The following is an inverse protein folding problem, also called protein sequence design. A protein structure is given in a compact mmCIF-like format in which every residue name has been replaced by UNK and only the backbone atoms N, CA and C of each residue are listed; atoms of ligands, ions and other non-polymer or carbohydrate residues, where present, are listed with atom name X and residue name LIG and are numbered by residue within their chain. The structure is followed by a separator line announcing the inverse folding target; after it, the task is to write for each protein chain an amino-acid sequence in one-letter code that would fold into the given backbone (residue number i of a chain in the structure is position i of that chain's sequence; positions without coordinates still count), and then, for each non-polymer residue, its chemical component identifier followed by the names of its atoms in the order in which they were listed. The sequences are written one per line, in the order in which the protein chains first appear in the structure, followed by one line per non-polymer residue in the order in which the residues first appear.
data_IF_798775194558
#
_entry.id   IF_798775194558
#
_cell.length_a   1.000
_cell.length_b   1.000
_cell.length_c   1.000
_cell.angle_alpha   90.00
_cell.angle_beta   90.00
_cell.angle_gamma   90.00
#
_symmetry.space_group_name_H-M   'P 1'
#
loop_
_entity.id
_entity.type
_entity.pdbx_description
1 polymer ?
#
# COMPACT_ATOMS: atom_id res chain seq x y z
N UNK A 1 20.90 -24.49 54.25
CA UNK A 1 20.09 -24.11 55.55
C UNK A 1 20.79 -22.33 55.44
N UNK A 2 22.46 -22.24 55.65
CA UNK A 2 22.74 -20.93 55.99
C UNK A 2 22.38 -19.68 54.38
N UNK A 3 22.27 -20.53 53.14
CA UNK A 3 22.36 -19.21 52.17
C UNK A 3 20.21 -19.12 51.76
N UNK A 4 19.32 -19.93 52.57
CA UNK A 4 18.24 -19.95 52.05
C UNK A 4 17.95 -19.85 50.40
N UNK A 5 18.53 -21.02 49.71
CA UNK A 5 18.61 -20.84 48.14
C UNK A 5 17.20 -21.36 48.08
N UNK A 6 16.27 -20.48 46.99
CA UNK A 6 15.25 -20.82 46.20
C UNK A 6 15.24 -21.66 44.88
N UNK A 7 16.12 -21.86 44.08
CA UNK A 7 16.92 -22.23 42.86
C UNK A 7 17.90 -22.98 42.78
N UNK A 8 18.20 -24.01 42.16
CA UNK A 8 19.50 -24.56 42.30
C UNK A 8 19.53 -25.20 40.66
N UNK A 9 20.94 -24.99 40.36
CA UNK A 9 21.20 -25.56 39.18
C UNK A 9 22.40 -26.74 39.33
N UNK A 10 22.02 -27.72 38.57
CA UNK A 10 23.06 -28.50 38.70
C UNK A 10 23.49 -29.11 37.40
N UNK A 11 24.71 -28.78 36.91
CA UNK A 11 25.59 -28.38 36.03
C UNK A 11 27.09 -29.54 35.76
N UNK A 12 27.00 -30.45 34.75
CA UNK A 12 25.76 -31.30 34.47
C UNK A 12 26.01 -32.65 35.37
N UNK A 13 24.93 -33.67 35.28
CA UNK A 13 24.51 -34.53 35.72
C UNK A 13 25.29 -35.79 36.00
N UNK A 14 26.10 -36.16 34.38
CA UNK A 14 27.06 -36.50 34.08
C UNK A 14 28.21 -36.63 34.94
N UNK A 15 28.40 -35.44 35.18
CA UNK A 15 29.88 -35.24 36.42
C UNK A 15 29.53 -36.11 37.29
N UNK A 16 28.24 -35.84 38.00
CA UNK A 16 28.10 -36.64 39.24
C UNK A 16 28.09 -38.17 39.70
N UNK A 17 27.83 -38.52 38.22
CA UNK A 17 27.27 -40.24 38.16
C UNK A 17 28.11 -40.96 36.81
N UNK A 18 29.01 -40.37 36.34
CA UNK A 18 30.18 -40.63 36.03
C UNK A 18 30.82 -41.73 36.32
N UNK A 19 30.75 -42.04 37.87
CA UNK A 19 31.32 -43.07 38.73
C UNK A 19 30.57 -44.50 38.70
N UNK A 20 29.45 -44.29 38.41
CA UNK A 20 28.73 -45.19 38.38
C UNK A 20 28.43 -45.80 37.27
N UNK A 21 28.77 -47.39 37.36
CA UNK A 21 28.71 -48.14 36.34
C UNK A 21 27.26 -48.69 35.59
N UNK A 22 26.16 -48.62 36.61
CA UNK A 22 24.75 -49.18 35.77
C UNK A 22 23.82 -47.93 35.96
N UNK A 23 23.44 -48.13 35.00
CA UNK A 23 21.72 -46.69 34.69
C UNK A 23 20.86 -47.46 35.50
N UNK A 24 20.59 -48.45 36.24
CA UNK A 24 19.78 -48.94 36.80
C UNK A 24 19.80 -47.94 38.84
N UNK A 25 21.19 -47.90 38.94
CA UNK A 25 21.61 -47.48 39.88
C UNK A 25 21.64 -45.80 39.73
N UNK A 26 21.88 -45.39 38.36
CA UNK A 26 22.01 -43.58 38.52
C UNK A 26 20.52 -43.43 38.59
N UNK A 27 19.82 -44.28 37.81
CA UNK A 27 18.52 -43.63 38.05
C UNK A 27 17.65 -43.87 39.42
N UNK A 28 18.16 -44.62 40.25
CA UNK A 28 17.85 -44.42 41.65
C UNK A 28 18.32 -43.57 42.51
N UNK A 29 19.65 -43.00 42.11
CA UNK A 29 20.01 -42.14 42.91
C UNK A 29 19.37 -40.80 42.05
N UNK A 30 18.97 -40.56 41.66
CA UNK A 30 18.37 -39.35 40.62
C UNK A 30 17.36 -39.16 40.88
N UNK A 31 16.38 -40.14 41.38
CA UNK A 31 14.86 -40.39 42.05
C UNK A 31 15.06 -39.75 43.62
N UNK A 32 16.08 -40.08 44.33
CA UNK A 32 16.55 -40.04 45.71
C UNK A 32 17.06 -38.42 45.49
N UNK A 33 18.07 -37.99 44.35
CA UNK A 33 18.61 -36.52 44.38
C UNK A 33 16.99 -35.65 44.39
N UNK A 34 16.38 -35.75 43.14
CA UNK A 34 15.20 -35.06 42.91
C UNK A 34 14.10 -34.96 43.76
N UNK A 35 13.53 -36.31 44.66
CA UNK A 35 12.83 -36.07 45.81
C UNK A 35 12.93 -35.25 47.04
N UNK A 36 14.63 -35.25 47.42
CA UNK A 36 15.15 -34.39 48.35
C UNK A 36 15.41 -33.32 47.75
N UNK A 37 15.19 -32.76 46.58
CA UNK A 37 15.21 -31.35 46.19
C UNK A 37 13.82 -30.94 46.40
N UNK A 38 12.87 -31.84 45.95
CA UNK A 38 11.56 -31.48 45.93
C UNK A 38 10.86 -31.27 47.59
N UNK A 39 11.44 -32.16 48.39
CA UNK A 39 11.09 -31.86 49.62
C UNK A 39 11.79 -30.52 50.89
N UNK A 40 12.67 -29.97 49.96
CA UNK A 40 13.62 -29.19 50.06
C UNK A 40 12.27 -28.26 49.84
N UNK A 41 11.64 -28.01 48.81
CA UNK A 41 10.76 -26.74 47.97
C UNK A 41 11.50 -26.18 47.01
N UNK A 42 12.43 -26.43 46.69
CA UNK A 42 13.23 -25.59 45.46
C UNK A 42 13.03 -25.78 44.65
N UNK A 43 13.49 -24.75 43.21
CA UNK A 43 13.54 -25.07 41.84
C UNK A 43 14.66 -25.47 41.55
N UNK A 44 14.85 -26.70 41.29
CA UNK A 44 15.87 -27.31 40.37
C UNK A 44 16.07 -27.04 39.01
N UNK A 45 17.21 -27.03 38.50
CA UNK A 45 17.78 -27.17 36.66
C UNK A 45 18.34 -27.65 36.56
N UNK A 46 18.25 -28.85 36.06
CA UNK A 46 19.25 -29.72 36.02
C UNK A 46 19.41 -30.42 34.43
N UNK A 47 20.93 -29.60 34.04
CA UNK A 47 21.64 -29.97 32.70
C UNK A 47 22.32 -31.33 32.11
N UNK A 48 21.87 -32.00 31.30
CA UNK A 48 22.53 -32.94 30.83
C UNK A 48 22.73 -33.40 29.27
N UNK A 49 23.46 -34.31 28.94
CA UNK A 49 23.77 -34.48 27.42
C UNK A 49 23.11 -35.48 27.20
N UNK A 50 23.03 -34.89 25.71
CA UNK A 50 21.81 -36.14 24.46
C UNK A 50 23.09 -37.61 23.52
N UNK A 51 21.89 -38.48 24.62
CA UNK A 51 22.47 -40.02 24.45
C UNK A 51 22.53 -40.35 22.63
N UNK A 52 23.29 -40.98 21.80
CA UNK A 52 23.16 -41.56 20.72
C UNK A 52 21.50 -42.18 20.63
N UNK A 53 20.64 -41.16 20.01
CA UNK A 53 19.04 -41.86 19.65
C UNK A 53 17.97 -41.39 20.87
N UNK A 54 18.79 -41.51 21.87
CA UNK A 54 18.20 -41.11 23.46
C UNK A 54 17.79 -39.77 23.51
N UNK A 55 16.49 -38.51 24.23
CA UNK A 55 16.54 -37.35 24.72
C UNK A 55 17.85 -37.27 26.09
N UNK A 56 18.40 -38.39 26.43
CA UNK A 56 19.73 -37.93 27.17
C UNK A 56 20.26 -39.44 27.22
N UNK A 57 21.77 -39.12 27.89
CA UNK A 57 22.74 -40.56 27.70
C UNK A 57 22.46 -41.46 27.93
N UNK A 58 21.55 -41.94 28.94
CA UNK A 58 21.30 -43.10 29.62
C UNK A 58 18.93 -43.39 29.24
N UNK A 59 18.87 -42.45 28.85
CA UNK A 59 17.37 -42.49 28.12
C UNK A 59 15.90 -42.84 29.58
N UNK A 60 16.57 -42.58 30.92
CA UNK A 60 16.18 -42.84 31.71
C UNK A 60 15.79 -41.23 32.59
N UNK A 61 16.68 -40.48 32.42
CA UNK A 61 16.04 -38.72 33.08
C UNK A 61 15.25 -38.38 33.05
N UNK A 62 14.49 -38.78 31.93
CA UNK A 62 13.26 -37.92 31.16
C UNK A 62 12.26 -38.80 32.21
N UNK A 63 12.20 -39.83 32.80
CA UNK A 63 10.96 -40.42 33.12
C UNK A 63 11.15 -40.03 34.72
N UNK A 64 12.05 -39.62 35.42
CA UNK A 64 11.63 -39.38 36.64
C UNK A 64 12.08 -37.86 37.03
N UNK A 65 11.88 -36.99 35.73
CA UNK A 65 11.80 -35.33 35.57
C UNK A 65 10.58 -34.92 35.80
N UNK A 66 10.05 -33.85 36.65
CA UNK A 66 8.67 -33.00 36.04
C UNK A 66 8.78 -32.46 35.01
N UNK A 67 9.80 -31.62 34.63
CA UNK A 67 9.89 -31.06 33.35
C UNK A 67 10.88 -31.28 32.85
N UNK A 68 10.89 -31.54 31.44
CA UNK A 68 12.00 -31.87 30.08
C UNK A 68 12.05 -30.80 29.04
N UNK A 69 13.08 -30.25 29.18
CA UNK A 69 13.53 -29.33 28.06
C UNK A 69 14.59 -29.74 27.21
N UNK A 70 14.61 -30.02 25.66
CA UNK A 70 15.50 -30.77 24.84
C UNK A 70 15.93 -29.43 23.64
N UNK A 71 17.35 -29.05 24.10
CA UNK A 71 18.07 -28.11 22.98
C UNK A 71 18.73 -28.85 22.13
N UNK A 72 18.14 -28.44 20.97
CA UNK A 72 18.45 -29.52 19.78
C UNK A 72 19.41 -28.24 18.94
N UNK A 73 20.38 -28.51 18.11
CA UNK A 73 21.32 -27.73 17.03
C UNK A 73 21.52 -28.63 16.00
N UNK A 74 20.89 -28.13 15.16
CA UNK A 74 21.23 -28.76 13.66
C UNK A 74 21.60 -27.87 12.62
N UNK A 75 22.26 -28.59 12.13
CA UNK A 75 23.51 -27.76 10.65
C UNK A 75 22.72 -28.29 9.71
N UNK A 76 22.16 -27.45 8.65
CA UNK A 76 21.90 -27.82 7.42
C UNK A 76 22.24 -26.63 6.76
N UNK A 77 22.98 -27.45 5.81
CA UNK A 77 23.44 -26.15 4.36
C UNK A 77 24.39 -24.98 4.92
N UNK A 78 25.09 -25.27 5.76
CA UNK A 78 25.99 -24.45 6.59
C UNK A 78 25.90 -23.56 7.48
N UNK A 79 24.02 -23.34 7.76
CA UNK A 79 22.56 -22.90 8.35
C UNK A 79 22.95 -23.44 9.80
N UNK A 80 23.65 -22.81 11.00
CA UNK A 80 23.23 -23.47 12.13
C UNK A 80 21.95 -23.19 13.08
N UNK A 81 21.08 -23.96 13.66
CA UNK A 81 19.46 -23.53 14.27
C UNK A 81 19.89 -24.27 15.63
N UNK A 82 19.69 -23.43 16.03
CA UNK A 82 19.45 -23.80 17.98
C UNK A 82 17.90 -24.27 18.16
N UNK A 83 17.11 -24.93 18.74
CA UNK A 83 15.64 -25.11 18.92
C UNK A 83 15.51 -25.44 20.09
N UNK A 84 14.61 -25.15 21.08
CA UNK A 84 14.35 -25.35 22.40
C UNK A 84 12.69 -26.06 22.17
N UNK A 85 12.83 -27.09 22.44
CA UNK A 85 11.18 -27.48 22.97
C UNK A 85 11.16 -28.29 24.58
N UNK A 86 10.15 -28.10 24.74
CA UNK A 86 9.71 -28.86 25.75
C UNK A 86 9.00 -29.69 25.44
N UNK A 87 9.89 -30.55 25.88
CA UNK A 87 9.23 -32.76 25.69
C UNK A 87 8.06 -32.73 26.55
N UNK A 88 8.01 -32.19 28.02
CA UNK A 88 7.04 -32.72 29.23
C UNK A 88 6.76 -31.60 29.94
N UNK A 89 5.84 -31.14 30.62
CA UNK A 89 5.75 -30.72 31.96
C UNK A 89 4.70 -30.99 32.91
N UNK A 90 4.95 -31.99 33.53
CA UNK A 90 3.74 -32.02 34.61
C UNK A 90 2.64 -31.29 35.27
N UNK A 91 1.73 -30.98 34.88
CA UNK A 91 0.35 -30.80 36.24
C UNK A 91 0.47 -28.82 35.18
N UNK A 92 0.79 -29.24 33.87
CA UNK A 92 0.72 -27.71 33.39
C UNK A 92 0.89 -28.33 31.47
N UNK A 93 -0.17 -27.19 30.74
CA UNK A 93 0.02 -27.14 29.26
C UNK A 93 0.96 -26.29 28.80
N UNK A 94 1.84 -27.26 27.92
CA UNK A 94 2.55 -26.50 27.20
C UNK A 94 2.72 -26.50 25.41
N UNK A 95 3.41 -25.80 25.12
CA UNK A 95 3.50 -25.67 23.51
C UNK A 95 4.31 -26.84 23.20
N UNK A 96 3.60 -27.67 22.06
CA UNK A 96 4.07 -28.90 21.63
C UNK A 96 5.81 -28.77 20.85
N UNK A 97 5.48 -27.53 20.09
CA UNK A 97 6.75 -27.42 19.02
C UNK A 97 8.06 -26.94 19.02
N UNK A 98 8.70 -27.38 18.23
CA UNK A 98 9.95 -26.73 18.37
C UNK A 98 10.07 -25.16 18.10
N UNK A 99 10.85 -24.42 19.13
CA UNK A 99 10.85 -22.82 19.49
C UNK A 99 12.25 -22.97 19.01
N UNK A 100 12.67 -21.49 18.00
CA UNK A 100 14.47 -21.00 17.46
C UNK A 100 14.66 -20.42 18.73
N UNK A 101 15.79 -20.58 19.02
CA UNK A 101 16.63 -19.85 20.46
C UNK A 101 17.92 -19.07 20.17
N UNK A 102 17.84 -18.07 20.02
CA UNK A 102 19.52 -17.09 20.46
C UNK A 102 19.80 -16.91 21.70
N UNK A 103 21.74 -17.24 21.54
CA UNK A 103 22.57 -17.08 22.54
C UNK A 103 23.22 -15.53 21.96
N UNK A 104 23.25 -14.11 22.95
CA UNK A 104 23.78 -13.35 21.66
C UNK A 104 24.35 -12.58 23.63
N UNK A 105 24.71 -11.31 23.41
CA UNK A 105 25.11 -10.51 24.19
C UNK A 105 24.25 -10.51 25.46
N UNK A 106 22.81 -10.05 25.44
CA UNK A 106 22.06 -10.35 25.55
C UNK A 106 21.56 -11.63 26.80
N UNK A 107 22.26 -12.87 26.30
CA UNK A 107 21.88 -13.96 27.11
C UNK A 107 20.91 -14.53 26.31
N UNK A 108 20.54 -15.71 26.97
CA UNK A 108 19.12 -16.52 26.15
C UNK A 108 17.92 -16.03 25.74
N UNK A 109 17.09 -15.67 24.55
CA UNK A 109 16.29 -15.51 24.10
C UNK A 109 15.53 -16.52 23.44
N UNK A 110 14.15 -16.58 23.72
CA UNK A 110 13.06 -17.29 22.77
C UNK A 110 12.28 -16.59 22.37
N UNK A 111 12.41 -16.82 21.03
CA UNK A 111 10.99 -15.86 20.48
C UNK A 111 9.94 -17.07 20.31
N UNK A 112 8.47 -16.39 20.80
CA UNK A 112 7.26 -17.19 20.86
C UNK A 112 6.84 -17.30 19.38
N UNK A 113 6.93 -18.61 18.88
CA UNK A 113 5.69 -18.73 17.65
C UNK A 113 4.68 -17.46 17.98
N UNK A 114 4.73 -16.64 17.48
CA UNK A 114 3.29 -15.56 17.31
C UNK A 114 2.39 -16.03 17.36
N UNK A 115 0.70 -15.84 18.45
CA UNK A 115 0.12 -16.41 18.51
C UNK A 115 -0.74 -16.29 17.35
N UNK A 116 -0.95 -17.56 17.16
CA UNK A 116 -1.49 -18.43 15.36
C UNK A 116 -3.21 -18.02 15.57
N UNK A 117 -3.09 -16.86 16.56
CA UNK A 117 -4.67 -15.79 16.89
C UNK A 117 -4.72 -14.79 15.30
N UNK A 118 -5.51 -15.24 14.39
CA UNK A 118 -5.80 -13.38 13.60
C UNK A 118 -6.81 -12.53 14.33
N UNK A 119 -6.58 -12.27 15.52
CA UNK A 119 -7.28 -11.41 16.26
C UNK A 119 -6.60 -9.71 16.52
N UNK A 120 -6.04 -9.48 15.37
CA UNK A 120 -5.05 -7.98 15.45
C UNK A 120 -6.70 -7.23 14.75
N UNK A 121 -6.74 -6.56 15.51
CA UNK A 121 -7.65 -4.59 15.42
C UNK A 121 -7.06 -4.15 14.36
N UNK A 122 -7.33 -3.78 13.01
CA UNK A 122 -7.33 -2.98 12.25
C UNK A 122 -7.72 -1.88 12.17
N UNK A 123 -6.88 -0.62 12.08
CA UNK A 123 -6.93 0.14 11.77
C UNK A 123 -7.67 0.63 10.56
N UNK A 124 -8.25 1.78 11.15
CA UNK A 124 -9.17 2.96 10.16
C UNK A 124 -8.03 4.34 9.30
N UNK A 125 -7.07 4.52 10.26
CA UNK A 125 -6.35 5.49 10.04
C UNK A 125 -5.38 5.27 8.61
N UNK A 126 -5.16 6.24 7.71
CA UNK A 126 -4.95 6.51 6.73
C UNK A 126 -3.52 7.31 6.70
N UNK A 127 -2.11 6.74 5.92
CA UNK A 127 -0.98 7.32 6.07
C UNK A 127 -0.26 7.60 4.36
N UNK A 128 0.20 8.64 4.04
CA UNK A 128 0.15 8.94 2.95
C UNK A 128 1.65 8.09 2.24
N UNK A 129 1.33 7.76 1.33
CA UNK A 129 2.74 6.68 0.67
C UNK A 129 3.70 8.44 0.28
N UNK A 130 3.69 9.44 0.56
CA UNK A 130 4.59 10.54 0.03
C UNK A 130 4.76 10.65 -1.17
N UNK A 131 3.43 10.55 -2.22
CA UNK A 131 3.40 10.34 -3.66
C UNK A 131 1.85 11.31 -3.69
N UNK A 132 2.03 11.94 -3.97
CA UNK A 132 0.19 12.94 -4.39
C UNK A 132 -0.46 11.76 -5.15
N UNK A 133 0.26 11.39 -6.27
CA UNK A 133 -0.23 10.52 -7.15
C UNK A 133 -0.75 9.16 -6.65
N UNK A 134 0.14 8.47 -5.76
CA UNK A 134 -0.39 7.83 -5.76
C UNK A 134 -1.21 7.25 -4.49
N UNK A 135 -1.48 8.18 -3.73
CA UNK A 135 -2.04 8.21 -2.96
C UNK A 135 -3.57 8.61 -3.49
N UNK A 136 -4.05 9.56 -4.39
CA UNK A 136 -4.83 9.75 -5.45
C UNK A 136 -5.79 8.20 -5.93
N UNK A 137 -4.38 7.42 -6.83
CA UNK A 137 -4.59 6.17 -6.80
C UNK A 137 -5.22 5.14 -5.38
N UNK A 138 -5.29 5.31 -4.65
CA UNK A 138 -5.28 4.79 -3.40
C UNK A 138 -6.57 5.42 -2.59
N UNK A 139 -7.93 6.04 -3.46
CA UNK A 139 -8.80 6.82 -2.88
C UNK A 139 -7.79 8.25 -2.27
N UNK A 140 -7.63 8.36 -2.32
CA UNK A 140 -6.80 9.64 -2.23
C UNK A 140 -6.15 10.09 -0.58
N UNK A 141 -6.02 8.70 -0.29
CA UNK A 141 -5.28 9.01 1.55
C UNK A 141 -4.17 8.05 1.78
N UNK A 142 -3.79 7.33 0.39
CA UNK A 142 -2.59 6.10 0.77
C UNK A 142 -2.87 4.88 1.44
N UNK A 143 -1.89 4.29 2.18
CA UNK A 143 -1.99 3.13 2.78
C UNK A 143 -2.99 3.59 3.95
N UNK A 144 -3.18 2.25 4.86
CA UNK A 144 -4.03 2.12 5.73
C UNK A 144 -2.49 2.00 6.58
N UNK A 145 -2.68 2.37 8.19
CA UNK A 145 -1.73 2.16 9.07
C UNK A 145 -1.96 1.19 9.64
N UNK A 146 -0.79 -0.07 9.37
CA UNK A 146 -0.96 -1.15 10.15
C UNK A 146 -1.17 -2.34 9.15
N UNK A 147 -1.12 -1.95 8.10
CA UNK A 147 -1.24 -2.45 6.67
C UNK A 147 0.09 -3.00 6.09
N UNK A 148 0.03 -4.31 5.50
CA UNK A 148 1.18 -4.84 4.56
C UNK A 148 1.39 -4.14 3.31
N UNK A 149 2.35 -3.39 2.47
CA UNK A 149 2.31 -2.81 0.82
C UNK A 149 3.63 -4.01 0.72
N UNK A 150 3.51 -4.78 -0.55
CA UNK A 150 4.46 -5.38 -1.34
C UNK A 150 4.72 -4.04 -2.81
N UNK A 151 6.10 -3.81 -2.94
CA UNK A 151 6.37 -3.12 -4.11
C UNK A 151 7.19 -4.54 -5.08
N UNK A 152 6.43 -5.21 -5.69
CA UNK A 152 6.70 -6.04 -7.13
C UNK A 152 7.52 -5.75 -8.24
N UNK A 153 8.88 -5.88 -8.96
CA UNK A 153 9.11 -5.04 -10.21
C UNK A 153 10.94 -5.68 -10.57
N UNK A 154 11.51 -5.63 -11.57
CA UNK A 154 12.33 -6.11 -12.06
C UNK A 154 13.42 -5.17 -11.57
N UNK A 155 14.60 -5.19 -11.67
CA UNK A 155 16.01 -4.75 -11.16
C UNK A 155 15.89 -3.42 -12.24
N UNK A 156 16.03 -2.28 -11.03
CA UNK A 156 16.77 -0.84 -11.85
C UNK A 156 15.19 -0.59 -11.58
N UNK A 157 14.03 -0.82 -11.39
CA UNK A 157 12.25 -0.16 -11.90
C UNK A 157 11.88 1.03 -10.95
N UNK A 158 12.82 1.39 -9.70
CA UNK A 158 12.74 2.51 -8.67
C UNK A 158 12.11 1.90 -7.44
N UNK A 159 12.22 0.32 -6.97
CA UNK A 159 11.57 -0.10 -5.86
C UNK A 159 11.82 0.65 -4.81
N UNK A 160 13.29 0.54 -4.36
CA UNK A 160 14.00 1.01 -3.11
C UNK A 160 13.46 2.40 -3.18
N UNK A 161 13.78 3.47 -4.30
CA UNK A 161 13.17 4.72 -4.58
C UNK A 161 11.98 4.98 -4.18
N UNK A 162 10.97 3.90 -4.27
CA UNK A 162 9.82 4.33 -3.57
C UNK A 162 9.69 4.23 -2.18
N UNK A 163 10.42 3.25 -1.46
CA UNK A 163 10.20 3.40 -0.21
C UNK A 163 11.16 3.91 0.15
N UNK A 164 12.27 4.67 0.00
CA UNK A 164 12.48 6.04 0.35
C UNK A 164 11.78 7.11 0.58
N UNK A 165 10.76 7.27 -0.65
CA UNK A 165 9.81 8.69 -0.47
C UNK A 165 8.91 8.09 0.62
N UNK A 166 8.52 6.60 1.03
CA UNK A 166 7.60 6.85 1.98
C UNK A 166 8.42 6.77 3.40
N UNK A 167 9.89 6.04 3.71
CA UNK A 167 10.13 7.16 4.90
C UNK A 167 10.49 8.00 5.13
N UNK A 168 10.59 9.32 3.87
CA UNK A 168 10.58 10.24 3.67
C UNK A 168 9.37 10.68 4.28
N UNK A 169 8.48 10.77 3.62
CA UNK A 169 6.75 11.26 4.05
C UNK A 169 6.95 10.57 5.53
N UNK A 170 6.95 9.56 6.24
CA UNK A 170 7.07 9.10 7.44
C UNK A 170 7.50 10.15 8.41
N UNK A 171 9.17 10.15 8.21
CA UNK A 171 9.91 11.06 8.82
C UNK A 171 9.40 12.41 9.22
N UNK A 172 8.63 13.10 8.20
CA UNK A 172 7.84 14.23 7.59
C UNK A 172 7.03 14.12 9.01
N UNK A 173 6.38 13.41 8.95
CA UNK A 173 5.08 13.24 10.56
C UNK A 173 6.15 12.90 11.58
N UNK A 174 7.14 12.74 11.91
CA UNK A 174 7.55 12.65 13.25
C UNK A 174 7.50 11.10 13.51
N UNK A 175 7.24 10.47 12.70
CA UNK A 175 7.45 8.83 13.15
C UNK A 175 8.54 8.27 12.99
N UNK A 176 9.05 7.23 13.52
CA UNK A 176 10.01 6.41 13.84
C UNK A 176 10.13 5.18 12.41
N UNK A 177 10.89 5.00 11.50
CA UNK A 177 10.89 3.80 10.90
C UNK A 177 12.33 3.14 10.84
N UNK A 178 12.25 2.05 10.75
CA UNK A 178 12.93 0.77 10.99
C UNK A 178 13.48 0.74 9.46
N UNK A 179 14.71 0.42 8.78
CA UNK A 179 15.06 0.45 7.35
C UNK A 179 15.65 -0.87 7.93
N UNK A 180 15.42 -2.36 7.13
CA UNK A 180 16.76 -3.40 6.69
C UNK A 180 17.06 -3.32 4.99
N UNK A 181 18.35 -2.84 5.51
CA UNK A 181 18.89 -2.85 4.21
C UNK A 181 19.90 -4.38 3.80
N UNK A 182 19.10 -5.07 2.65
CA UNK A 182 20.01 -6.79 2.41
C UNK A 182 21.17 -6.93 1.79
N UNK A 183 21.13 -5.18 0.46
CA UNK A 183 21.66 -5.25 -1.07
C UNK A 183 23.01 -3.99 -0.63
N UNK A 184 22.39 -3.10 -0.11
CA UNK A 184 22.95 -1.72 0.27
C UNK A 184 23.70 -1.09 1.32
N UNK A 185 24.49 -0.88 1.42
CA UNK A 185 25.42 0.15 2.55
C UNK A 185 24.43 1.40 2.86
N UNK A 186 24.09 1.54 4.22
CA UNK A 186 23.13 2.64 4.60
C UNK A 186 23.82 4.14 4.13
N UNK A 187 25.17 4.31 3.87
CA UNK A 187 25.61 5.31 3.26
C UNK A 187 26.08 5.36 1.79
N UNK A 188 25.86 4.36 0.65
CA UNK A 188 25.23 4.23 -0.52
C UNK A 188 24.05 4.37 -0.72
N UNK A 189 23.23 3.85 -0.09
CA UNK A 189 21.73 3.98 0.02
C UNK A 189 21.33 5.46 -0.15
N UNK A 190 21.72 6.24 1.25
CA UNK A 190 21.62 8.04 1.26
C UNK A 190 21.97 8.44 0.22
N UNK A 191 23.48 8.16 -0.08
CA UNK A 191 23.96 8.89 -1.53
C UNK A 191 23.06 8.88 -2.97
N UNK A 192 22.47 7.43 -3.13
CA UNK A 192 21.69 7.57 -4.59
C UNK A 192 20.50 7.89 -4.17
N UNK A 193 20.15 7.95 -2.97
CA UNK A 193 18.58 8.61 -2.41
C UNK A 193 18.66 10.21 -2.84
N UNK A 194 19.87 10.92 -2.21
CA UNK A 194 20.02 12.42 -2.38
C UNK A 194 20.21 12.72 -4.16
N UNK A 195 20.87 11.77 -5.11
CA UNK A 195 20.55 12.23 -6.34
C UNK A 195 19.46 12.29 -6.99
N UNK A 196 18.34 11.75 -6.15
CA UNK A 196 16.89 11.99 -6.56
C UNK A 196 16.13 13.10 -5.94
N UNK A 197 16.88 13.52 -5.05
CA UNK A 197 15.97 14.83 -4.10
C UNK A 197 15.61 14.13 -3.13
N UNK A 198 15.80 13.06 -2.67
CA UNK A 198 15.81 12.51 -0.90
C UNK A 198 16.30 12.52 -0.04
N UNK A 199 16.55 13.75 0.92
CA UNK A 199 17.48 13.92 1.75
C UNK A 199 17.22 13.23 3.48
N UNK A 200 17.68 11.82 3.35
CA UNK A 200 17.71 10.98 4.63
C UNK A 200 18.34 11.22 5.85
N UNK A 201 19.95 12.12 5.32
CA UNK A 201 21.17 11.78 6.27
C UNK A 201 20.19 12.57 7.72
N UNK A 202 19.17 13.62 7.56
CA UNK A 202 19.00 14.57 8.46
C UNK A 202 17.75 13.73 9.36
N UNK A 203 17.09 12.80 9.19
CA UNK A 203 16.53 11.91 9.76
C UNK A 203 16.89 10.75 10.30
N UNK A 204 18.36 10.28 9.75
CA UNK A 204 18.98 9.61 10.76
C UNK A 204 19.78 10.27 11.70
N UNK A 205 20.05 11.57 11.54
CA UNK A 205 20.66 12.14 12.93
C UNK A 205 19.75 12.64 13.21
N UNK A 206 18.41 13.01 13.29
CA UNK A 206 16.96 13.48 14.35
C UNK A 206 16.55 11.96 15.53
N UNK A 207 17.49 10.40 14.83
CA UNK A 207 16.45 9.38 15.43
C UNK A 207 15.33 9.06 15.06
N UNK A 208 15.07 9.28 13.90
CA UNK A 208 13.17 9.06 13.27
C UNK A 208 13.59 7.91 12.49
N UNK A 209 14.84 7.63 11.95
CA UNK A 209 15.59 6.64 10.48
C UNK A 209 16.50 5.73 10.95
N UNK A 210 16.30 4.51 11.23
CA UNK A 210 17.02 3.83 12.07
C UNK A 210 17.31 2.51 10.89
N UNK A 211 18.78 2.39 10.76
CA UNK A 211 18.92 0.96 9.61
C UNK A 211 19.84 0.26 10.08
N UNK A 212 19.13 -1.11 9.75
CA UNK A 212 19.91 -2.31 10.07
C UNK A 212 20.57 -3.02 8.80
N UNK A 213 21.72 -2.68 8.34
CA UNK A 213 22.29 -3.31 7.01
C UNK A 213 23.19 -4.86 7.33
N UNK A 214 22.46 -5.43 7.16
CA UNK A 214 23.16 -7.05 7.40
C UNK A 214 22.97 -8.12 5.65
N UNK A 215 24.08 -8.91 5.21
CA UNK A 215 23.28 -9.79 4.02
C UNK A 215 22.42 -10.93 5.04
N UNK A 216 21.95 -11.14 3.94
CA UNK A 216 20.88 -12.18 4.38
C UNK A 216 21.61 -13.71 4.74
N UNK A 217 22.52 -13.81 3.96
CA UNK A 217 24.21 -15.12 4.03
C UNK A 217 24.13 -15.13 5.70
N UNK A 218 24.34 -14.18 6.07
CA UNK A 218 25.04 -13.73 7.71
C UNK A 218 24.99 -14.71 8.79
N UNK A 219 23.27 -15.23 8.62
CA UNK A 219 22.79 -15.89 9.72
C UNK A 219 21.93 -16.52 9.12
N UNK A 220 21.04 -17.07 9.50
CA UNK A 220 20.16 -18.20 9.17
C UNK A 220 18.71 -17.10 9.16
N UNK A 221 17.21 -17.68 8.62
CA UNK A 221 16.27 -16.94 8.87
C UNK A 221 15.42 -16.56 9.96
N UNK A 222 15.49 -17.42 11.37
CA UNK A 222 14.86 -17.91 12.33
C UNK A 222 16.69 -16.40 13.31
N UNK A 223 17.25 -16.16 13.00
CA UNK A 223 17.92 -15.25 13.35
C UNK A 223 17.55 -13.70 13.19
N UNK A 224 17.83 -13.68 11.63
CA UNK A 224 16.95 -12.65 11.20
C UNK A 224 15.71 -12.22 11.48
N UNK A 225 14.87 -13.23 11.98
CA UNK A 225 13.56 -12.79 12.19
C UNK A 225 13.72 -12.42 14.04
N UNK A 226 14.73 -12.61 13.87
CA UNK A 226 14.77 -12.83 16.34
C UNK A 226 15.57 -11.14 16.20
N UNK A 227 16.38 -10.79 15.66
CA UNK A 227 16.80 -9.56 15.38
C UNK A 227 16.09 -8.68 14.72
N UNK A 228 14.99 -8.82 14.19
CA UNK A 228 14.26 -7.85 13.54
C UNK A 228 13.34 -7.45 14.65
N UNK A 229 12.41 -8.25 15.73
CA UNK A 229 11.44 -8.28 16.50
C UNK A 229 12.49 -7.29 17.50
N UNK A 230 13.87 -8.14 18.01
CA UNK A 230 14.36 -7.68 19.43
C UNK A 230 14.49 -6.11 19.02
N UNK A 231 15.15 -5.21 17.44
CA UNK A 231 15.38 -4.29 17.21
C UNK A 231 14.05 -3.36 16.88
N UNK A 232 12.68 -4.07 16.62
CA UNK A 232 11.27 -3.42 16.77
C UNK A 232 10.70 -3.27 18.47
N UNK A 233 11.60 -4.19 19.10
CA UNK A 233 11.11 -3.80 20.61
C UNK A 233 12.33 -2.13 21.21
N UNK A 234 13.19 -2.53 20.69
CA UNK A 234 13.96 -1.62 21.31
C UNK A 234 13.88 -0.06 20.21
N UNK A 235 13.36 0.34 19.42
CA UNK A 235 13.33 1.22 18.33
C UNK A 235 11.65 1.89 18.59
N UNK A 236 11.19 0.73 18.49
CA UNK A 236 8.99 0.97 18.53
C UNK A 236 9.01 1.88 17.32
N UNK A 237 9.10 1.04 16.16
CA UNK A 237 8.95 1.85 14.93
C UNK A 237 7.85 1.83 14.63
N UNK A 238 6.96 2.78 13.56
CA UNK A 238 5.85 3.45 13.39
C UNK A 238 5.46 2.25 12.09
N UNK A 239 7.06 2.28 11.22
CA UNK A 239 6.60 1.52 9.72
C UNK A 239 8.36 0.72 9.76
N UNK A 240 8.08 -0.51 9.17
CA UNK A 240 8.94 -1.33 8.99
C UNK A 240 9.49 -1.59 7.07
N UNK A 241 10.62 -1.60 6.87
CA UNK A 241 10.77 -1.50 5.76
C UNK A 241 11.78 -2.61 5.51
N UNK A 242 11.74 -4.02 4.33
CA UNK A 242 12.56 -4.71 3.60
C UNK A 242 12.98 -4.55 2.47
N UNK A 243 14.52 -4.02 2.15
CA UNK A 243 14.60 -4.12 1.20
C UNK A 243 15.64 -4.98 0.34
N UNK A 244 15.74 -6.33 -0.36
CA UNK A 244 14.44 -6.88 -0.99
C UNK A 244 14.20 -7.86 -0.01
N UNK A 245 13.26 -8.36 0.05
CA UNK A 245 12.66 -9.69 0.49
C UNK A 245 13.18 -10.99 -0.02
N UNK A 246 13.46 -11.08 -1.44
CA UNK A 246 14.00 -11.87 -2.13
C UNK A 246 15.62 -12.12 -1.81
N UNK A 247 16.30 -11.59 -0.97
CA UNK A 247 17.70 -11.89 -0.53
C UNK A 247 17.73 -12.81 0.67
N UNK A 248 16.46 -12.92 1.01
CA UNK A 248 16.00 -14.53 1.80
C UNK A 248 16.13 -15.76 1.14
N UNK A 249 15.64 -15.19 0.09
CA UNK A 249 15.12 -16.62 -1.80
C UNK A 249 16.33 -17.01 -1.58
N UNK A 250 17.27 -18.40 -0.88
CA UNK A 250 18.47 -18.92 -1.46
C UNK A 250 18.32 -20.22 -1.77
N UNK A 251 18.98 -21.10 -2.54
CA UNK A 251 19.27 -22.22 -2.97
C UNK A 251 17.43 -23.36 -2.50
N UNK A 252 16.22 -22.32 -2.95
CA UNK A 252 14.97 -23.67 -2.65
C UNK A 252 14.41 -23.08 -1.46
N UNK A 253 14.68 -22.43 -0.54
CA UNK A 253 13.88 -22.31 1.15
C UNK A 253 12.51 -21.59 0.56
N UNK A 254 12.02 -21.32 -0.25
CA UNK A 254 11.04 -20.55 -0.40
C UNK A 254 10.04 -20.62 0.60
N UNK A 255 9.85 -22.06 1.06
CA UNK A 255 8.75 -22.44 2.04
C UNK A 255 9.32 -21.26 3.46
N UNK A 256 10.54 -21.84 3.96
CA UNK A 256 10.94 -21.39 5.30
C UNK A 256 10.82 -19.82 5.29
N UNK A 257 11.15 -19.12 4.38
CA UNK A 257 11.44 -17.57 3.92
C UNK A 257 9.34 -17.27 3.99
N UNK A 258 8.84 -17.95 3.62
CA UNK A 258 7.43 -17.76 3.47
C UNK A 258 6.57 -17.31 4.95
N UNK A 259 7.16 -18.81 6.19
CA UNK A 259 6.97 -18.91 7.08
C UNK A 259 7.36 -18.08 8.51
N UNK A 260 8.69 -17.39 7.63
CA UNK A 260 8.80 -16.12 8.82
C UNK A 260 8.58 -15.06 8.32
N UNK A 261 8.28 -14.59 6.90
CA UNK A 261 7.31 -13.49 6.88
C UNK A 261 5.75 -13.36 7.33
N UNK A 262 5.53 -14.61 7.20
CA UNK A 262 4.16 -14.87 7.42
C UNK A 262 4.14 -14.61 9.38
N UNK A 263 5.09 -14.92 9.84
CA UNK A 263 5.01 -14.62 11.17
C UNK A 263 5.69 -13.08 11.88
N UNK A 264 6.38 -12.67 10.56
CA UNK A 264 6.97 -11.19 10.97
C UNK A 264 5.66 -10.46 10.55
N UNK A 265 4.74 -10.67 9.52
CA UNK A 265 3.96 -9.54 9.30
C UNK A 265 2.46 -9.54 10.31
N UNK A 266 2.36 -11.04 10.92
CA UNK A 266 1.72 -11.44 12.12
C UNK A 266 2.08 -10.34 13.45
N UNK A 267 3.14 -10.25 13.71
CA UNK A 267 3.61 -9.86 14.46
C UNK A 267 3.62 -8.24 14.37
N UNK A 268 4.01 -7.72 13.55
CA UNK A 268 4.25 -6.31 12.98
C UNK A 268 2.62 -5.19 12.77
N UNK A 269 1.37 -6.29 12.43
CA UNK A 269 -0.16 -6.23 12.44
C UNK A 269 -0.05 -6.45 13.78
N UNK A 270 -0.34 -7.15 14.77
CA UNK A 270 -0.52 -7.35 15.77
C UNK A 270 -0.32 -5.46 17.23
N UNK A 271 1.24 -5.57 16.53
CA UNK A 271 1.58 -3.84 17.13
C UNK A 271 1.33 -2.58 16.25
N UNK A 272 -0.31 -2.76 15.25
CA UNK A 272 -0.36 -1.36 14.16
C UNK A 272 0.82 -1.16 13.71
N UNK A 273 2.20 -1.81 13.15
CA UNK A 273 3.25 -0.99 12.30
C UNK A 273 2.72 -1.30 11.02
N UNK A 274 3.02 -0.62 10.06
CA UNK A 274 2.75 -0.48 8.82
C UNK A 274 4.08 -1.33 8.66
N UNK A 275 3.78 -2.68 7.23
CA UNK A 275 5.39 -2.96 7.00
C UNK A 275 5.36 -2.74 5.16
N UNK A 276 6.82 -2.38 4.78
CA UNK A 276 7.01 -2.22 3.30
C UNK A 276 7.80 -2.98 2.81
N UNK A 277 7.58 -4.15 1.79
CA UNK A 277 8.23 -5.07 1.15
C UNK A 277 8.58 -4.87 -0.15
N UNK A 278 9.99 -4.75 -0.47
CA UNK A 278 10.21 -4.61 -1.54
C UNK A 278 10.68 -6.02 -2.43
N UNK A 279 10.21 -6.00 -3.44
CA UNK A 279 10.38 -7.91 -4.15
C UNK A 279 10.99 -7.51 -5.18
N UNK A 280 11.66 -8.38 -5.96
CA UNK A 280 13.00 -8.89 -7.30
C UNK A 280 11.85 -9.77 -8.27
N UNK A 281 11.52 -9.31 -9.30
CA UNK A 281 10.56 -10.05 -10.29
C UNK A 281 11.76 -10.77 -11.51
N UNK A 282 11.81 -11.53 -11.85
CA UNK A 282 12.64 -11.99 -13.11
C UNK A 282 12.17 -11.67 -14.54
N UNK A 283 12.58 -11.48 -15.19
CA UNK A 283 12.60 -11.05 -16.54
C UNK A 283 12.26 -12.28 -17.43
N UNK A 284 11.50 -12.89 -17.91
CA UNK A 284 11.27 -14.30 -18.71
C UNK A 284 10.59 -15.32 -18.37
N UNK A 285 9.86 -15.36 -17.31
CA UNK A 285 8.48 -16.62 -17.63
C UNK A 285 7.72 -16.76 -16.32
N UNK A 286 6.60 -17.50 -16.25
CA UNK A 286 5.54 -17.72 -15.44
C UNK A 286 5.54 -16.60 -13.97
N UNK A 287 6.03 -15.22 -14.31
CA UNK A 287 5.70 -14.67 -13.14
C UNK A 287 5.42 -15.09 -11.73
N UNK A 288 3.95 -15.14 -12.13
CA UNK A 288 2.93 -14.84 -11.04
C UNK A 288 3.27 -16.23 -9.58
N UNK A 289 3.92 -17.11 -9.74
CA UNK A 289 3.80 -18.22 -9.19
C UNK A 289 5.26 -17.89 -7.94
N UNK A 290 5.88 -17.28 -7.61
CA UNK A 290 6.64 -16.80 -6.50
C UNK A 290 5.63 -15.71 -6.08
N UNK A 291 5.87 -14.53 -6.82
CA UNK A 291 4.93 -13.63 -5.96
C UNK A 291 3.31 -13.81 -5.53
N UNK A 292 2.98 -14.71 -5.91
CA UNK A 292 1.84 -15.35 -5.77
C UNK A 292 1.62 -15.83 -4.34
N UNK A 293 2.68 -16.55 -4.11
CA UNK A 293 2.98 -17.40 -2.80
C UNK A 293 3.20 -16.05 -1.57
N UNK A 294 3.61 -15.05 -1.75
CA UNK A 294 3.93 -13.32 -0.59
C UNK A 294 2.85 -12.97 -0.89
N UNK A 295 2.42 -12.83 -1.70
CA UNK A 295 1.12 -11.50 -2.03
C UNK A 295 -0.38 -12.27 -1.60
N UNK A 296 -0.43 -13.36 -0.98
CA UNK A 296 -1.33 -13.50 0.23
C UNK A 296 -1.28 -13.05 1.34
N UNK A 297 -0.42 -12.71 2.09
CA UNK A 297 0.05 -12.37 3.09
C UNK A 297 0.00 -10.44 2.37
N UNK A 298 -0.26 -10.15 1.97
CA UNK A 298 0.24 -8.31 1.78
C UNK A 298 -1.34 -7.94 1.64
N UNK A 299 -1.33 -6.93 1.99
CA UNK A 299 -2.61 -5.65 1.47
C UNK A 299 -3.05 -5.10 0.22
N UNK A 300 -1.63 -4.38 0.42
CA UNK A 300 -1.25 -3.61 -0.86
C UNK A 300 -0.84 -4.04 -1.74
N UNK A 301 -0.34 -4.24 -3.40
CA UNK A 301 0.35 -4.71 -3.72
C UNK A 301 0.92 -3.90 -4.83
N UNK A 302 2.07 -3.19 -5.37
CA UNK A 302 2.10 -2.39 -6.56
C UNK A 302 3.27 -3.07 -7.47
N UNK A 303 3.04 -3.13 -8.40
CA UNK A 303 3.60 -3.37 -9.48
C UNK A 303 4.61 -2.56 -10.66
N UNK A 304 5.56 -2.65 -10.57
CA UNK A 304 6.71 -1.70 -11.24
C UNK A 304 7.13 -2.27 -12.57
N UNK A 305 6.86 -1.90 -13.44
CA UNK A 305 6.80 -2.78 -14.97
C UNK A 305 7.54 -2.16 -16.07
N UNK A 306 9.33 -2.62 -16.18
CA UNK A 306 9.50 -1.84 -17.44
C UNK A 306 8.89 -2.30 -18.72
N UNK A 307 8.90 -0.86 -19.76
CA UNK A 307 8.01 -0.87 -21.00
C UNK A 307 8.36 0.07 -21.75
N UNK A 308 8.72 -0.74 -22.82
CA UNK A 308 9.73 -0.55 -23.99
C UNK A 308 8.91 -0.39 -25.41
N UNK A 309 8.93 0.69 -25.35
CA UNK A 309 7.73 1.10 -26.56
C UNK A 309 9.01 2.52 -26.81
N UNK A 310 8.84 2.95 -28.74
CA UNK A 310 9.63 3.69 -29.53
C UNK A 310 11.18 3.56 -29.35
N UNK A 311 11.79 2.70 -28.47
CA UNK A 311 13.15 2.37 -28.28
C UNK A 311 13.32 2.89 -27.11
N UNK A 312 12.35 3.54 -26.38
CA UNK A 312 12.75 3.88 -25.06
C UNK A 312 12.19 3.10 -24.30
N UNK A 313 12.89 2.79 -22.48
CA UNK A 313 12.52 2.01 -21.81
C UNK A 313 12.37 2.67 -21.03
N UNK A 314 10.64 3.12 -20.34
CA UNK A 314 9.80 3.33 -19.66
C UNK A 314 9.17 2.71 -18.24
N UNK A 315 9.05 3.07 -17.22
CA UNK A 315 8.40 2.13 -16.36
C UNK A 315 7.09 2.70 -15.75
N UNK A 316 6.45 1.59 -15.90
CA UNK A 316 5.09 2.07 -15.40
C UNK A 316 4.71 1.55 -14.11
N UNK A 317 4.08 1.97 -12.92
CA UNK A 317 3.41 1.60 -11.81
C UNK A 317 1.86 1.00 -11.85
N UNK A 318 1.50 0.32 -11.60
CA UNK A 318 -0.06 -0.64 -11.24
C UNK A 318 -0.13 -0.63 -9.85
N UNK A 319 -1.32 -0.91 -9.35
CA UNK A 319 -1.91 -1.26 -8.83
C UNK A 319 -2.46 -2.26 -8.68
N UNK A 320 -1.72 -3.58 -8.30
CA UNK A 320 -2.88 -4.98 -8.41
C UNK A 320 -3.66 -5.08 -7.48
N UNK A 321 -3.20 -4.54 -6.22
CA UNK A 321 -4.48 -5.11 -5.21
C UNK A 321 -4.05 -4.06 -4.22
N UNK A 322 -5.76 -3.97 -3.34
CA UNK A 322 -5.63 -2.95 -2.18
C UNK A 322 -6.78 -3.71 -1.32
N UNK A 323 -6.79 -4.19 -0.08
CA UNK A 323 -7.79 -4.64 0.80
C UNK A 323 -8.49 -3.53 1.15
N UNK A 324 -9.55 -3.29 1.35
CA UNK A 324 -10.20 -2.87 2.18
C UNK A 324 -10.39 -0.82 1.24
N UNK A 325 -9.77 -1.34 0.41
CA UNK A 325 -9.60 0.76 -0.23
C UNK A 325 -9.99 0.41 -1.91
N UNK A 326 -10.80 0.59 -2.70
CA UNK A 326 -10.63 1.61 -4.03
C UNK A 326 -9.35 1.83 -4.40
N UNK A 327 -8.92 1.38 -5.67
CA UNK A 327 -7.96 1.75 -6.05
C UNK A 327 -8.22 1.72 -7.66
N UNK A 328 -6.84 2.80 -8.37
CA UNK A 328 -6.85 2.79 -10.09
C UNK A 328 -6.67 1.25 -10.60
N UNK A 329 -7.43 0.99 -11.61
CA UNK A 329 -6.94 -0.14 -12.68
C UNK A 329 -6.16 0.51 -13.72
N UNK A 330 -5.76 2.15 -13.73
CA UNK A 330 -5.11 2.68 -14.64
C UNK A 330 -2.91 2.48 -14.06
N UNK A 331 -2.46 2.34 -15.66
CA UNK A 331 -1.15 2.45 -15.08
C UNK A 331 -0.73 3.86 -15.20
N UNK A 332 0.16 4.33 -14.54
CA UNK A 332 0.90 5.79 -14.60
C UNK A 332 1.83 5.65 -14.93
N UNK A 333 2.88 6.31 -15.76
CA UNK A 333 4.60 6.18 -15.99
C UNK A 333 5.24 6.54 -15.03
N UNK A 334 6.17 6.09 -14.67
CA UNK A 334 6.87 6.13 -13.15
C UNK A 334 8.25 7.12 -13.49
N UNK A 335 8.03 7.81 -13.27
CA UNK A 335 9.79 8.63 -13.39
C UNK A 335 10.58 9.55 -12.43
N UNK A 336 11.65 8.99 -12.21
CA UNK A 336 12.49 9.63 -11.44
C UNK A 336 13.08 10.79 -11.99
N UNK A 337 13.36 11.91 -10.92
CA UNK A 337 13.65 12.99 -11.12
C UNK A 337 14.40 13.70 -9.78
N UNK A 338 15.15 14.85 -10.04
CA UNK A 338 16.02 15.28 -9.06
C UNK A 338 15.65 15.84 -8.01
N UNK A 339 14.03 15.67 -8.29
CA UNK A 339 12.85 16.46 -7.16
C UNK A 339 12.04 14.81 -6.15
N UNK A 340 12.43 14.23 -6.80
CA UNK A 340 11.44 12.71 -6.24
C UNK A 340 11.23 11.96 -7.38
N UNK A 341 9.83 11.34 -6.90
CA UNK A 341 9.30 10.50 -7.77
C UNK A 341 8.25 11.13 -8.24
N UNK A 342 7.75 11.38 -9.28
CA UNK A 342 6.66 11.51 -10.34
C UNK A 342 5.75 10.81 -10.89
N UNK A 343 4.66 10.77 -10.62
CA UNK A 343 3.86 9.69 -11.60
C UNK A 343 2.76 10.34 -12.89
N UNK A 344 3.50 9.87 -13.93
CA UNK A 344 2.54 10.48 -14.75
C UNK A 344 1.16 10.17 -15.49
N UNK A 345 0.76 10.67 -16.35
CA UNK A 345 -0.65 10.00 -16.76
C UNK A 345 -0.15 9.36 -18.72
N UNK A 346 -0.90 8.28 -18.73
CA UNK A 346 -0.46 7.18 -20.13
C UNK A 346 -1.89 7.24 -20.93
N UNK A 347 -1.24 7.42 -21.98
CA UNK A 347 -2.20 7.54 -23.18
C UNK A 347 -2.24 5.71 -23.54
N UNK A 348 -3.44 5.16 -23.46
CA UNK A 348 -3.49 4.10 -24.44
C UNK A 348 -4.22 3.94 -25.96
N UNK A 349 -2.82 3.91 -27.12
CA UNK A 349 -3.06 3.68 -28.27
C UNK A 349 -3.18 2.61 -28.79
N UNK A 350 -3.76 2.14 -30.06
CA UNK A 350 -4.22 0.96 -30.67
C UNK A 350 -2.65 0.03 -30.40
N UNK A 351 -1.64 0.09 -30.08
CA UNK A 351 -0.38 -1.13 -30.24
C UNK A 351 -0.21 -0.88 -28.59
N UNK A 352 -0.69 -0.49 -27.79
CA UNK A 352 -0.52 -0.48 -26.39
C UNK A 352 -0.50 1.01 -25.37
N UNK A 353 0.33 0.91 -24.35
CA UNK A 353 0.27 1.90 -23.50
C UNK A 353 1.37 2.52 -23.94
N UNK A 354 1.01 4.43 -24.18
CA UNK A 354 2.17 5.33 -25.14
C UNK A 354 2.99 6.13 -23.75
N UNK A 355 4.17 5.83 -23.57
CA UNK A 355 4.82 6.45 -22.63
C UNK A 355 5.83 7.10 -23.23
N UNK A 356 6.74 8.06 -22.35
CA UNK A 356 8.13 8.82 -23.04
C UNK A 356 7.71 9.73 -24.16
N UNK A 357 8.40 9.57 -25.21
CA UNK A 357 8.42 10.43 -26.21
C UNK A 357 7.11 10.43 -27.15
N UNK A 358 6.86 9.08 -27.09
CA UNK A 358 5.23 8.41 -27.76
C UNK A 358 4.58 9.13 -27.20
N UNK A 359 3.76 9.27 -25.77
CA UNK A 359 3.06 10.52 -25.23
C UNK A 359 3.20 11.66 -25.61
N UNK A 360 4.54 12.28 -25.52
CA UNK A 360 4.22 13.72 -26.03
C UNK A 360 4.03 13.71 -27.46
N UNK A 361 4.67 13.01 -28.34
CA UNK A 361 4.28 13.03 -29.38
C UNK A 361 1.86 13.02 -29.52
N UNK A 362 1.58 12.03 -28.86
CA UNK A 362 0.08 12.26 -28.53
C UNK A 362 -0.15 13.31 -27.93
N UNK A 363 0.36 14.16 -26.59
CA UNK A 363 -0.06 14.64 -26.56
C UNK A 363 0.16 16.20 -27.39
N UNK A 364 1.07 16.46 -27.97
CA UNK A 364 1.11 17.86 -29.08
C UNK A 364 -0.23 17.31 -29.94
N UNK A 365 -0.26 16.65 -30.47
CA UNK A 365 -1.44 15.94 -31.36
C UNK A 365 -3.01 16.58 -30.77
N UNK A 366 -3.07 16.29 -29.66
CA UNK A 366 -4.35 16.42 -29.27
C UNK A 366 -4.35 18.06 -28.86
N UNK A 367 -3.05 18.54 -28.23
CA UNK A 367 -3.29 20.13 -27.96
C UNK A 367 -3.20 20.79 -29.46
N UNK A 368 -3.00 20.27 -30.37
CA UNK A 368 -3.00 21.11 -32.39
C UNK A 368 -4.51 20.90 -32.27
N UNK A 369 -5.12 19.01 -32.24
CA UNK A 369 -6.68 19.10 -32.27
C UNK A 369 -7.63 19.87 -31.49
N UNK A 370 -7.18 20.11 -30.03
CA UNK A 370 -8.03 21.32 -29.70
C UNK A 370 -8.02 22.66 -29.74
N UNK A 371 -7.01 23.40 -30.25
CA UNK A 371 -6.51 24.64 -30.96
C UNK A 371 -7.20 24.58 -31.96
N UNK A 372 -7.19 23.97 -32.77
CA UNK A 372 -8.08 23.73 -34.24
C UNK A 372 -9.86 23.80 -34.13
N UNK A 373 -9.88 23.03 -33.29
CA UNK A 373 -11.62 22.74 -32.49
C UNK A 373 -12.01 24.21 -31.75
N UNK A 374 -10.78 24.78 -31.46
CA UNK A 374 -11.27 26.32 -30.78
C UNK A 374 -11.60 27.30 -30.98
N UNK A 375 -10.49 26.89 -32.63
CA UNK A 375 -10.90 28.41 -33.55
C UNK A 375 -12.25 28.04 -34.39
N UNK A 376 -12.60 26.77 -34.54
CA UNK A 376 -13.72 26.55 -35.35
C UNK A 376 -14.49 26.97 -34.78
N UNK A 377 -14.67 26.91 -33.02
CA UNK A 377 -15.79 27.83 -32.66
C UNK A 377 -15.79 29.23 -32.54
N UNK A 378 -15.06 29.40 -32.20
CA UNK A 378 -14.86 30.95 -32.59
C UNK A 378 -15.41 31.62 -33.76
N UNK A 379 -14.59 30.73 -35.42
CA UNK A 379 -15.30 31.13 -36.67
C UNK A 379 -16.59 30.93 -36.50
N UNK A 380 -17.28 29.55 -36.17
CA UNK A 380 -18.78 29.69 -36.28
C UNK A 380 -19.85 30.69 -35.24
N UNK A 381 -19.38 30.78 -34.27
CA UNK A 381 -19.60 32.25 -32.88
C UNK A 381 -19.89 33.93 -34.06
N UNK A 382 -18.75 34.00 -34.58
CA UNK A 382 -18.37 34.78 -35.14
C UNK A 382 -19.28 34.70 -36.46
N UNK A 383 -19.10 34.18 -37.31
CA UNK A 383 -20.31 33.40 -38.19
C UNK A 383 -21.58 33.58 -37.72
N UNK A 384 -22.32 33.29 -36.99
CA UNK A 384 -23.39 33.38 -36.38
C UNK A 384 -23.68 34.99 -35.86
N UNK A 385 -22.84 35.70 -34.99
CA UNK A 385 -23.11 36.86 -35.34
C UNK A 385 -23.50 37.89 -36.14
N UNK A 386 -22.61 37.98 -37.21
CA UNK A 386 -23.01 38.44 -38.77
C UNK A 386 -24.27 38.12 -39.00
N UNK A 387 -24.60 37.04 -39.29
CA UNK A 387 -26.07 36.20 -39.34
C UNK A 387 -26.87 36.99 -39.07
N UNK A 388 -26.95 37.07 -37.41
CA UNK A 388 -27.52 37.85 -36.32
C UNK A 388 -28.01 38.98 -36.69
N UNK A 389 -26.92 39.96 -36.92
CA UNK A 389 -26.96 41.36 -37.60
C UNK A 389 -27.31 42.15 -38.85
N UNK A 390 -27.17 40.91 -39.56
CA UNK A 390 -27.97 40.96 -41.10
C UNK A 390 -29.31 41.00 -40.85
N UNK A 391 -29.92 39.60 -39.94
CA UNK A 391 -31.40 39.63 -39.41
C UNK A 391 -31.94 40.56 -39.06
N UNK A 392 -31.24 41.30 -37.96
CA UNK A 392 -31.67 42.26 -37.12
C UNK A 392 -31.80 43.53 -38.41
N UNK A 393 -30.76 43.79 -39.27
CA UNK A 393 -31.02 45.07 -39.89
C UNK A 393 -32.19 44.36 -41.07
N UNK A 394 -32.17 43.39 -41.66
CA UNK A 394 -33.72 42.88 -42.08
C UNK A 394 -34.79 42.94 -41.45
N UNK A 395 -35.22 43.10 -39.93
CA UNK A 395 -36.26 43.31 -39.55
C UNK A 395 -36.75 44.82 -39.26
N UNK A 396 -35.51 45.51 -39.24
CA UNK A 396 -35.82 47.02 -39.19
C UNK A 396 -36.32 47.35 -40.21
N UNK A 397 -35.76 46.79 -41.56
CA UNK A 397 -36.41 47.21 -43.06
C UNK A 397 -37.86 46.55 -43.39
N UNK A 398 -38.18 45.55 -42.75
CA UNK A 398 -39.54 45.19 -42.70
C UNK A 398 -40.13 45.39 -41.52
N UNK A 399 -40.02 46.24 -40.68
CA UNK A 399 -40.79 46.78 -39.83
C UNK A 399 -40.97 47.95 -40.50
N UNK A 400 -40.30 49.01 -41.04
CA UNK A 400 -40.19 50.06 -41.88
C UNK A 400 -41.25 50.16 -42.88
N UNK A 401 -40.78 48.92 -43.74
CA UNK A 401 -42.01 48.79 -45.18
C UNK A 401 -43.33 48.54 -44.27
N UNK A 402 -43.37 47.65 -43.50
CA UNK A 402 -45.14 47.34 -42.54
C UNK A 402 -45.47 48.64 -42.47
N UNK A 403 -44.93 49.61 -41.38
CA UNK A 403 -45.40 50.82 -41.42
C UNK A 403 -46.02 51.66 -42.02
N UNK A 404 -44.94 51.60 -43.46
CA UNK A 404 -45.62 52.30 -44.71
C UNK A 404 -46.66 52.20 -45.14
N UNK A 405 -46.92 50.83 -45.37
CA UNK A 405 -47.93 50.31 -45.77
C UNK A 405 -49.26 50.63 -44.65
N UNK A 406 -49.47 50.08 -43.70
CA UNK A 406 -50.11 50.70 -42.32
C UNK A 406 -50.67 52.42 -42.65
N UNK A 407 -49.91 53.28 -42.99
CA UNK A 407 -50.16 54.23 -42.78
C UNK A 407 -50.85 54.52 -43.87
N UNK A 408 -50.70 54.12 -45.28
CA UNK A 408 -51.49 54.19 -46.51
C UNK A 408 -52.81 53.50 -46.64
N UNK A 409 -52.57 52.04 -45.77
CA UNK A 409 -54.05 51.58 -45.99
C UNK A 409 -54.92 52.24 -44.88
N UNK A 410 -54.18 53.21 -43.68
CA UNK A 410 -54.88 54.23 -42.85
C UNK A 410 -55.51 55.07 -43.61
N UNK A 411 -54.86 55.49 -44.33
CA UNK A 411 -55.40 56.81 -45.57
C UNK A 411 -56.78 56.79 -46.27
N UNK A 412 -56.56 55.08 -47.08
CA UNK A 412 -57.48 54.86 -47.76
C UNK A 412 -58.92 54.35 -46.87
N UNK A 413 -59.00 54.12 -46.01
CA UNK A 413 -59.90 53.66 -44.94
C UNK A 413 -60.39 54.74 -44.10
N UNK A 414 -59.80 56.17 -43.95
CA UNK A 414 -60.13 57.38 -43.90
C UNK A 414 -60.43 57.96 -44.51
N UNK A 415 -60.41 58.17 -45.77
CA UNK A 415 -61.17 58.60 -47.28
C UNK A 415 -61.79 58.08 -47.23
N UNK A 416 -62.38 56.57 -47.64
CA UNK A 416 -63.71 55.78 -47.70
C UNK A 416 -64.58 55.80 -46.83
N UNK A 417 -64.40 56.09 -45.17
CA UNK A 417 -65.04 56.67 -44.25
C UNK A 417 -65.74 58.13 -44.51
N UNK A 418 -64.90 59.50 -45.02
CA UNK A 418 -65.40 60.37 -45.55
C UNK A 418 -66.58 60.21 -46.69
N UNK A 419 -65.65 59.58 -47.54
CA UNK A 419 -67.22 59.54 -48.46
C UNK A 419 -68.09 58.94 -48.20
N UNK A 420 -67.76 58.07 -47.03
CA UNK A 420 -69.33 57.20 -47.01
C UNK A 420 -70.61 58.32 -46.09
N UNK A 421 -69.74 59.10 -44.78
CA UNK A 421 -70.36 60.07 -44.10
C UNK A 421 -70.96 61.24 -45.09
N UNK A 422 -70.50 61.36 -46.15
CA UNK A 422 -70.75 62.47 -47.07
C UNK A 422 -72.31 62.00 -47.54
N UNK A 423 -71.70 60.67 -48.16
CA UNK A 423 -72.87 59.62 -48.73
C UNK A 423 -74.25 59.78 -48.46
N UNK A 424 -74.02 59.32 -46.67
CA UNK A 424 -75.17 59.41 -45.90
C UNK A 424 -75.30 61.21 -45.13
N UNK A 425 -74.82 62.46 -45.55
CA UNK A 425 -75.07 63.59 -45.18
C UNK A 425 -76.14 63.84 -46.28
N UNK A 426 -75.50 63.65 -47.76
CA UNK A 426 -75.95 63.47 -49.20
C UNK A 426 -77.57 62.62 -49.20
N UNK A 427 -77.48 61.81 -48.55
CA UNK A 427 -78.65 60.73 -48.50
C UNK A 427 -79.85 61.63 -47.60
N UNK A 428 -79.19 62.24 -46.58
CA UNK A 428 -80.31 62.58 -45.49
C UNK A 428 -80.31 64.13 -45.92
N UNK A 429 -79.91 64.91 -46.81
CA UNK A 429 -80.40 66.20 -47.37
C UNK A 429 -81.58 65.56 -49.09
N UNK A 430 -81.05 64.87 -49.37
CA UNK A 430 -81.99 63.93 -50.33
C UNK A 430 -83.54 63.85 -49.71
N UNK A 431 -83.55 62.96 -48.70
CA UNK A 431 -84.26 62.36 -47.90
C UNK A 431 -85.41 63.18 -47.23
N UNK A 432 -84.91 65.08 -46.88
CA UNK A 432 -85.23 65.90 -46.37
C UNK A 432 -85.83 66.56 -47.54
N UNK A 433 -85.71 66.80 -48.88
CA UNK A 433 -86.20 67.04 -50.30
C UNK A 433 -87.34 66.37 -50.47
N UNK A 434 -87.09 64.93 -50.55
CA UNK A 434 -87.94 64.06 -50.79
C UNK A 434 -89.16 63.73 -49.50
N UNK A 435 -90.36 64.39 -49.34
CA UNK A 435 -91.43 64.07 -48.22
C UNK A 435 -91.31 62.71 -48.38
N UNK A 436 -90.47 61.62 -47.90
CA UNK A 436 -90.52 60.18 -47.30
C UNK A 436 -90.12 59.24 -46.55
N UNK A 437 -90.32 59.69 -45.31
CA UNK A 437 -91.20 58.99 -43.77
C UNK A 437 -91.44 59.80 -42.93
N UNK A 438 -92.72 60.01 -42.12
CA UNK A 438 -92.77 59.77 -41.17
C UNK A 438 -92.51 58.11 -40.36
N UNK A 439 -92.04 58.24 -39.76
CA UNK A 439 -92.07 56.52 -38.87
C UNK A 439 -92.40 57.47 -36.95
N UNK A 440 -93.25 56.85 -36.59
CA UNK A 440 -93.77 57.06 -35.27
C UNK A 440 -92.95 56.13 -34.18
N UNK A 441 -92.85 57.03 -33.49
CA UNK A 441 -92.07 56.36 -31.51
C UNK A 441 -92.47 55.19 -31.29
N UNK A 442 -91.27 54.67 -30.79
CA UNK A 442 -91.29 54.05 -29.46
C UNK A 442 -89.79 53.37 -29.04
N UNK A 443 -88.72 53.57 -28.61
CA UNK A 443 -89.05 53.12 -26.76
C UNK A 443 -89.27 51.57 -26.46
N UNK A 444 -88.10 50.47 -26.32
CA UNK A 444 -87.57 51.00 -25.17
C UNK A 444 -86.16 50.12 -25.55
#
# INVERSE_FOLDING_TARGET
ESIRAKRVVLDTIESLFSALPDATVVRTELRRLFGWLKKKGVTAVVTGERGNGTLTRQGLEEYVSDCVILLDHRVNDQSSIRRLRIVKYRGSTHGTNEYPFLIDEDGFSILPVTSLGLNHLSSKERISSGIPRLDTMLSGKGYFRGSTVLVSGTAGTGKTSLAAQFVESACKRGERVLYFAFEESPSQFMRNMASIGILLESWVKKGLLHFHATRPTLHGLEHHLTTTIKLIHTIKPHIVILDPIDAFVMGGNQTEVKIMLLRLVDYLKTRNITAFFASLTNTGGNQELTDMSISSLIDTWLLLRDIEIGGERNRGLYILKSRGMAHSNQIREFKLTDNGIELLDVYVGPEGVLTGSARLAQEAKNDEEQLLRQQEIERKQFGLELKRAATDAHIVVLQSDFKAEESETLKIIEMEKAKTERFAQVNRKMAKSRKADTTTKNAV
#
